data_IF_353718937992
#
_entry.id   IF_353718937992
#
_cell.length_a   1.000
_cell.length_b   1.000
_cell.length_c   1.000
_cell.angle_alpha   90.00
_cell.angle_beta   90.00
_cell.angle_gamma   90.00
#
_symmetry.space_group_name_H-M   'P 1'
#
loop_
_entity.id
_entity.type
_entity.pdbx_description
1 polymer ?
#
# COMPACT_ATOMS: atom_id res chain seq x y z
N UNK A 1 17.62 -14.16 -23.28
CA UNK A 1 17.54 -13.22 -22.18
C UNK A 1 15.82 -12.65 -22.90
N UNK A 2 14.67 -13.42 -22.01
CA UNK A 2 13.54 -12.90 -22.28
C UNK A 2 13.46 -12.08 -21.29
N UNK A 3 12.58 -10.39 -22.05
CA UNK A 3 12.17 -9.15 -21.42
C UNK A 3 10.98 -9.47 -20.81
N UNK A 4 10.63 -9.62 -19.81
CA UNK A 4 9.10 -9.32 -18.97
C UNK A 4 8.63 -8.09 -18.64
N UNK A 5 7.53 -6.99 -19.30
CA UNK A 5 7.32 -6.10 -19.16
C UNK A 5 6.07 -6.03 -17.80
N UNK A 6 6.11 -5.39 -17.15
CA UNK A 6 5.38 -5.66 -16.12
C UNK A 6 4.38 -4.02 -16.00
N UNK A 7 3.59 -3.69 -16.22
CA UNK A 7 2.37 -2.88 -16.26
C UNK A 7 2.48 -1.78 -14.93
N UNK A 8 2.75 -0.84 -14.50
CA UNK A 8 1.96 0.07 -13.16
C UNK A 8 0.40 -0.92 -13.02
N UNK A 9 0.54 -0.44 -11.68
CA UNK A 9 -0.71 -0.45 -10.90
C UNK A 9 -1.99 0.99 -10.75
N UNK A 10 -3.08 0.57 -10.91
CA UNK A 10 -3.90 1.36 -10.86
C UNK A 10 -4.41 1.65 -9.49
N UNK A 11 -5.19 2.91 -9.29
CA UNK A 11 -5.36 3.33 -8.22
C UNK A 11 -6.20 2.07 -7.18
N UNK A 12 -6.96 1.45 -7.60
CA UNK A 12 -7.56 0.09 -6.69
C UNK A 12 -7.14 -0.84 -6.58
N UNK A 13 -5.77 -1.19 -7.60
CA UNK A 13 -4.77 -2.45 -7.50
C UNK A 13 -3.59 -1.96 -6.41
N UNK A 14 -3.58 -0.69 -6.32
CA UNK A 14 -2.59 -0.09 -5.27
C UNK A 14 -3.20 -0.25 -3.72
N UNK A 15 -4.45 0.29 -3.62
CA UNK A 15 -5.12 -0.19 -2.57
C UNK A 15 -5.55 -1.58 -2.28
N UNK A 16 -5.61 -1.99 -2.64
CA UNK A 16 -5.68 -3.67 -2.40
C UNK A 16 -4.21 -4.07 -2.19
N UNK A 17 -3.25 -4.14 -2.89
CA UNK A 17 -1.61 -4.76 -2.40
C UNK A 17 -1.42 -3.32 -1.24
N UNK A 18 -1.57 -2.16 -0.78
CA UNK A 18 -1.38 -1.62 0.50
C UNK A 18 -1.96 -1.88 1.80
N UNK A 19 -3.78 -2.43 1.53
CA UNK A 19 -4.13 -3.18 2.63
C UNK A 19 -4.15 -4.43 3.06
N UNK A 20 -3.90 -5.23 1.97
CA UNK A 20 -3.60 -6.71 2.09
C UNK A 20 -1.89 -7.11 2.51
N UNK A 21 -1.61 -6.30 1.80
CA UNK A 21 0.33 -6.70 2.00
C UNK A 21 1.37 -5.62 2.93
N UNK A 22 1.02 -4.20 2.20
CA UNK A 22 2.03 -3.15 2.86
C UNK A 22 1.49 -2.47 4.11
N UNK A 23 0.12 -2.57 4.65
CA UNK A 23 -0.41 -2.19 5.91
C UNK A 23 0.12 -3.38 7.04
N UNK A 24 0.29 -4.35 6.91
CA UNK A 24 0.28 -5.50 7.40
C UNK A 24 1.92 -5.84 7.78
N UNK A 25 2.59 -5.93 6.46
CA UNK A 25 4.05 -6.14 6.70
C UNK A 25 4.63 -4.49 7.56
N UNK A 26 4.20 -3.71 7.59
CA UNK A 26 5.15 -2.49 7.88
C UNK A 26 4.55 -2.51 9.55
N UNK A 27 3.16 -2.93 9.60
CA UNK A 27 3.00 -3.22 11.36
C UNK A 27 3.87 -3.93 12.01
N UNK A 28 3.68 -4.93 11.28
CA UNK A 28 4.65 -6.38 11.96
C UNK A 28 6.91 -5.86 12.27
N UNK A 29 6.63 -5.11 10.78
CA UNK A 29 8.09 -4.77 11.36
C UNK A 29 8.65 -3.43 12.37
N UNK A 30 7.28 -2.81 12.33
CA UNK A 30 7.21 -1.73 13.67
C UNK A 30 6.84 -2.26 14.80
N UNK A 31 6.79 -3.54 15.23
CA UNK A 31 5.94 -4.57 16.20
C UNK A 31 4.52 -3.35 16.82
N UNK A 32 3.91 -2.66 15.96
CA UNK A 32 2.74 -2.32 16.28
C UNK A 32 1.50 -3.09 16.55
N UNK A 33 0.96 -3.43 17.10
CA UNK A 33 -0.25 -3.99 17.64
C UNK A 33 -1.43 -3.66 16.80
N UNK A 34 -2.64 -4.28 16.43
CA UNK A 34 -4.05 -4.03 15.82
C UNK A 34 -4.76 -2.82 16.77
N UNK A 35 -4.14 -3.00 18.27
CA UNK A 35 -5.02 -2.08 18.73
C UNK A 35 -4.44 -0.66 18.93
N UNK A 36 -3.04 -0.78 18.74
CA UNK A 36 -2.05 0.71 19.07
C UNK A 36 -2.44 1.69 17.84
N UNK A 37 -2.76 1.28 16.66
CA UNK A 37 -2.67 1.98 15.46
C UNK A 37 -3.67 1.59 14.62
N UNK A 38 -4.65 2.65 14.03
CA UNK A 38 -6.07 2.18 12.93
C UNK A 38 -5.28 2.74 11.77
N UNK A 39 -5.14 2.53 10.73
CA UNK A 39 -4.84 2.90 9.47
C UNK A 39 -6.25 2.67 8.50
N UNK A 40 -6.76 3.83 8.29
CA UNK A 40 -8.08 4.36 7.58
C UNK A 40 -7.55 4.04 5.62
N UNK A 41 -8.73 4.00 5.39
CA UNK A 41 -8.87 3.83 3.77
C UNK A 41 -8.38 5.03 3.29
N UNK A 42 -9.39 6.18 3.66
CA UNK A 42 -8.95 7.01 3.31
C UNK A 42 -7.47 8.15 3.09
N UNK A 43 -6.82 7.25 4.50
CA UNK A 43 -5.41 7.63 4.80
C UNK A 43 -4.78 7.51 3.67
N UNK A 44 -4.93 6.10 3.49
CA UNK A 44 -4.27 5.54 2.50
C UNK A 44 -4.22 5.38 1.10
N UNK A 45 -5.78 6.28 0.80
CA UNK A 45 -5.91 6.77 -0.63
C UNK A 45 -5.30 7.86 -0.40
N UNK A 46 -5.18 8.85 0.27
CA UNK A 46 -4.33 10.06 -0.13
C UNK A 46 -2.72 10.00 -0.05
N UNK A 47 -2.53 8.90 0.85
CA UNK A 47 -0.95 8.70 0.11
C UNK A 47 -0.65 8.24 -1.22
N UNK A 48 -1.36 7.44 -1.66
CA UNK A 48 -1.93 7.01 -3.09
C UNK A 48 -1.12 8.03 -4.15
N UNK A 49 -2.57 8.77 -3.49
CA UNK A 49 -2.84 10.18 -4.54
C UNK A 49 -2.09 10.98 -4.66
N UNK A 50 -1.16 11.66 -3.29
CA UNK A 50 -0.47 12.71 -3.08
C UNK A 50 1.40 12.20 -3.61
N UNK A 51 2.13 10.62 -2.90
CA UNK A 51 3.01 10.38 -3.14
C UNK A 51 3.11 9.73 -4.44
N UNK A 52 2.25 9.54 -5.77
CA UNK A 52 2.52 9.46 -6.49
C UNK A 52 2.45 10.78 -7.72
N UNK A 53 3.17 11.26 -8.00
CA UNK A 53 3.13 12.29 -9.18
C UNK A 53 2.79 11.42 -10.63
N UNK A 54 1.50 12.51 -11.13
CA UNK A 54 1.08 11.69 -12.68
C UNK A 54 2.48 11.99 -13.61
#
# INVERSE_FOLDING_TARGET
MEIIAIAGYITDEKMHIARDYLEKNTRQACGIKTDQVEVTDTALLALIENCTPL
#
